data_IF_316596086569
#
_entry.id   IF_316596086569
#
_cell.length_a   1.000
_cell.length_b   1.000
_cell.length_c   1.000
_cell.angle_alpha   90.00
_cell.angle_beta   90.00
_cell.angle_gamma   90.00
#
_symmetry.space_group_name_H-M   'P 1'
#
loop_
_entity.id
_entity.type
_entity.pdbx_description
1 polymer ?
#
# COMPACT_ATOMS: atom_id res chain seq x y z
N UNK A 1 -9.87 -19.72 -0.59
CA UNK A 1 -10.69 -18.67 -0.01
C UNK A 1 -11.09 -17.92 -0.61
N UNK A 2 -12.18 -17.21 -1.05
CA UNK A 2 -12.26 -15.16 -1.59
C UNK A 2 -12.08 -14.74 -1.20
N UNK A 3 -11.68 -13.65 -1.77
CA UNK A 3 -11.07 -12.25 -0.70
C UNK A 3 -12.64 -11.58 -0.08
N UNK A 4 -13.01 -10.78 0.76
CA UNK A 4 -14.22 -10.44 0.88
C UNK A 4 -14.36 -8.95 -0.28
N UNK A 5 -15.68 -9.03 -0.37
CA UNK A 5 -16.10 -7.88 -0.96
C UNK A 5 -15.19 -6.10 -0.85
N UNK A 6 -15.28 -6.46 0.64
CA UNK A 6 -14.92 -5.07 1.17
C UNK A 6 -12.70 -4.99 0.85
N UNK A 7 -12.23 -5.71 0.91
CA UNK A 7 -11.21 -5.96 0.39
C UNK A 7 -10.94 -5.83 -1.05
N UNK A 8 -12.03 -6.49 -1.99
CA UNK A 8 -11.84 -6.15 -3.29
C UNK A 8 -12.10 -4.51 -3.76
N UNK A 9 -13.02 -4.01 -2.84
CA UNK A 9 -13.45 -2.62 -3.10
C UNK A 9 -12.23 -1.50 -2.96
N UNK A 10 -11.47 -2.03 -1.86
CA UNK A 10 -10.28 -1.58 -1.51
C UNK A 10 -9.31 -1.56 -2.19
N UNK A 11 -8.84 -2.88 -2.79
CA UNK A 11 -8.22 -3.00 -4.26
C UNK A 11 -8.12 -2.22 -5.09
N UNK A 12 -9.42 -2.06 -5.88
CA UNK A 12 -10.06 -1.43 -7.18
C UNK A 12 -9.99 0.23 -6.79
N UNK A 13 -9.93 0.50 -5.46
CA UNK A 13 -9.76 1.95 -5.19
C UNK A 13 -8.52 2.45 -5.18
N UNK A 14 -7.19 1.48 -4.56
CA UNK A 14 -6.12 1.75 -4.81
C UNK A 14 -5.71 1.90 -6.75
N UNK A 15 -6.16 0.68 -7.10
CA UNK A 15 -5.64 0.83 -8.35
C UNK A 15 -6.14 1.99 -9.18
N UNK A 16 -7.35 2.56 -8.97
CA UNK A 16 -8.26 4.09 -9.34
C UNK A 16 -7.07 4.98 -8.99
N UNK A 17 -6.44 5.32 -8.03
CA UNK A 17 -5.88 5.96 -7.57
C UNK A 17 -4.51 6.31 -7.68
N UNK A 18 -3.85 4.97 -8.11
CA UNK A 18 -2.60 5.22 -8.92
C UNK A 18 -3.00 5.28 -10.37
N UNK A 19 -3.82 5.70 -11.05
CA UNK A 19 -4.34 5.81 -12.65
C UNK A 19 -3.85 4.95 -13.47
N UNK A 20 -4.03 5.07 -14.87
CA UNK A 20 -3.13 4.35 -15.75
C UNK A 20 -1.64 4.10 -15.87
N UNK A 21 -1.07 5.70 -15.61
CA UNK A 21 0.22 5.59 -15.52
C UNK A 21 0.76 4.99 -14.43
N UNK A 22 0.27 4.36 -13.68
CA UNK A 22 1.27 3.52 -12.31
C UNK A 22 0.79 2.21 -12.38
N UNK A 23 0.70 1.63 -13.22
CA UNK A 23 0.58 -0.02 -13.50
C UNK A 23 0.69 -0.58 -12.38
N UNK A 24 0.08 -1.62 -11.59
CA UNK A 24 0.42 -2.42 -10.26
C UNK A 24 -0.72 -3.88 -10.64
N UNK A 25 0.24 -4.71 -10.25
CA UNK A 25 -0.69 -6.38 -10.32
C UNK A 25 -0.71 -6.73 -8.79
N UNK A 26 -1.48 -7.57 -8.23
CA UNK A 26 -1.60 -7.91 -6.72
C UNK A 26 -1.49 -9.19 -6.68
N UNK A 27 -1.13 -10.08 -5.33
CA UNK A 27 -1.21 -11.27 -5.08
C UNK A 27 -2.18 -11.62 -4.05
N UNK A 28 -3.09 -11.87 -3.34
CA UNK A 28 -4.53 -12.00 -2.81
C UNK A 28 -3.24 -13.14 -1.90
N UNK A 29 -3.42 -12.77 -0.40
CA UNK A 29 -3.10 -13.96 0.50
C UNK A 29 -4.58 -14.08 1.56
N UNK A 30 -4.16 -14.69 2.51
CA UNK A 30 -5.55 -15.02 3.03
C UNK A 30 -6.17 -13.94 3.83
N UNK A 31 -5.07 -12.71 4.84
CA UNK A 31 -5.43 -11.88 5.07
C UNK A 31 -5.46 -10.53 4.55
N UNK A 32 -4.66 -10.49 3.45
CA UNK A 32 -4.13 -9.15 2.87
C UNK A 32 -4.37 -8.99 1.25
N UNK A 33 -4.12 -8.10 0.65
CA UNK A 33 -3.48 -7.67 -0.41
C UNK A 33 -2.16 -7.46 -0.77
N UNK A 34 -1.17 -7.76 -1.29
CA UNK A 34 0.21 -7.12 -1.80
C UNK A 34 -0.14 -6.61 -3.21
N UNK A 35 -0.22 -5.11 -2.85
CA UNK A 35 -0.29 -4.48 -4.96
C UNK A 35 1.31 -4.08 -5.01
N UNK A 36 1.60 -4.65 -5.64
CA UNK A 36 3.46 -4.31 -6.17
C UNK A 36 3.53 -4.23 -8.18
N UNK A 37 4.73 -3.87 -8.45
CA UNK A 37 5.33 -3.45 -9.72
C UNK A 37 4.68 -4.61 -10.24
N UNK A 38 4.21 -4.25 -11.82
CA UNK A 38 4.25 -5.33 -12.40
C UNK A 38 5.40 -5.90 -13.07
N UNK A 39 4.83 -7.74 -12.93
CA UNK A 39 6.24 -8.40 -12.99
C UNK A 39 7.57 -8.46 -12.00
N UNK A 40 7.06 -8.01 -10.86
CA UNK A 40 8.04 -7.85 -9.87
C UNK A 40 6.96 -8.07 -8.50
N UNK A 41 7.45 -9.05 -8.05
CA UNK A 41 6.26 -9.02 -6.94
C UNK A 41 6.65 -9.26 -5.87
N UNK A 42 8.26 -8.90 -5.53
CA UNK A 42 9.01 -9.06 -4.44
C UNK A 42 9.09 -6.77 -4.12
N UNK A 43 8.49 -6.22 -5.72
CA UNK A 43 8.28 -4.52 -5.25
C UNK A 43 7.04 -4.41 -5.06
N UNK A 44 6.89 -4.16 -3.68
CA UNK A 44 5.14 -4.20 -2.84
C UNK A 44 5.57 -2.37 -3.06
N UNK A 45 4.11 -2.32 -3.58
CA UNK A 45 4.11 -0.29 -3.68
C UNK A 45 3.07 -0.27 -1.99
N UNK A 46 2.07 -1.33 -2.17
CA UNK A 46 1.38 -1.13 -0.52
C UNK A 46 0.85 -2.70 -0.23
N UNK A 47 0.70 -2.89 0.91
CA UNK A 47 -0.49 -4.13 1.27
C UNK A 47 -1.70 -3.11 2.21
N UNK A 48 -2.83 -4.05 1.94
CA UNK A 48 -3.75 -3.85 1.97
C UNK A 48 -4.07 -4.66 3.24
N UNK A 49 -4.14 -4.33 4.73
CA UNK A 49 -4.38 -5.95 6.33
C UNK A 49 -5.63 -5.08 6.61
N UNK A 50 -5.52 -5.70 7.34
CA UNK A 50 -6.77 -5.99 8.23
C UNK A 50 -8.36 -5.38 7.70
N UNK A 51 -8.75 -5.44 6.49
CA UNK A 51 -9.40 -5.12 6.32
C UNK A 51 -11.31 -5.65 6.31
N UNK A 52 -11.07 -6.67 7.13
CA UNK A 52 -11.98 -7.76 7.68
C UNK A 52 -12.01 -7.84 9.11
N UNK A 53 -11.10 -7.41 10.48
CA UNK A 53 -10.87 -7.29 11.73
C UNK A 53 -10.99 -6.06 12.00
N UNK A 54 -11.80 -4.97 11.89
CA UNK A 54 -11.95 -3.59 11.94
C UNK A 54 -11.20 -2.71 12.18
N UNK A 55 -9.94 -2.86 12.04
CA UNK A 55 -9.08 -2.01 11.98
C UNK A 55 -7.91 -2.02 10.75
N UNK A 56 -8.35 -1.48 9.51
CA UNK A 56 -7.81 -1.74 7.98
C UNK A 56 -6.54 -0.77 8.30
N UNK A 57 -5.95 -1.39 7.23
CA UNK A 57 -4.53 -0.68 7.09
C UNK A 57 -3.96 -0.58 6.16
N UNK A 58 -2.91 0.29 5.42
CA UNK A 58 -2.00 0.43 4.44
C UNK A 58 -0.81 0.28 4.62
N UNK A 59 -0.17 -0.60 4.53
CA UNK A 59 1.60 -0.77 4.66
C UNK A 59 2.45 0.10 3.43
N UNK A 60 2.89 0.71 3.18
CA UNK A 60 3.43 1.85 2.32
C UNK A 60 4.73 1.51 2.59
N UNK A 61 5.87 1.12 1.25
CA UNK A 61 7.50 1.09 1.25
C UNK A 61 7.90 2.88 1.39
N UNK A 62 7.67 4.01 2.40
CA UNK A 62 7.93 5.26 2.82
C UNK A 62 8.20 5.38 4.15
N UNK A 63 9.22 6.10 4.40
CA UNK A 63 9.29 7.15 6.06
C UNK A 63 7.93 7.04 6.35
N UNK A 64 8.12 7.19 7.79
CA UNK A 64 6.62 7.50 8.20
C UNK A 64 6.73 9.18 8.32
N UNK A 65 7.41 9.99 8.28
CA UNK A 65 7.53 11.41 8.13
C UNK A 65 7.21 11.78 6.85
N UNK A 66 7.31 11.27 6.11
CA UNK A 66 6.84 11.64 4.71
C UNK A 66 5.51 11.17 4.40
N UNK A 67 5.22 9.78 4.58
CA UNK A 67 3.48 9.64 4.43
C UNK A 67 2.83 10.26 5.68
N UNK A 68 3.23 11.14 6.36
CA UNK A 68 2.57 11.81 7.59
C UNK A 68 2.28 13.48 6.53
N UNK A 69 3.34 13.90 6.16
CA UNK A 69 3.34 15.00 4.93
C UNK A 69 2.10 14.21 3.86
N UNK A 70 2.31 13.33 3.76
CA UNK A 70 0.93 12.87 2.40
C UNK A 70 -0.12 12.88 2.45
N UNK A 71 -0.56 12.47 3.52
CA UNK A 71 -2.13 11.99 3.96
C UNK A 71 -1.72 12.70 5.79
N UNK A 72 -2.13 13.83 5.87
CA UNK A 72 -1.90 14.82 7.06
C UNK A 72 -3.66 14.36 7.92
N UNK A 73 -4.49 14.06 7.38
CA UNK A 73 -5.85 13.31 8.24
C UNK A 73 -5.53 11.89 9.20
N UNK A 74 -4.88 11.31 8.35
CA UNK A 74 -4.41 9.68 8.78
C UNK A 74 -3.60 9.44 9.57
N UNK A 75 -3.93 8.47 10.55
CA UNK A 75 -2.62 8.27 11.54
C UNK A 75 -1.92 7.63 11.21
N UNK A 76 -0.06 7.77 10.89
CA UNK A 76 1.16 7.15 9.78
C UNK A 76 1.83 6.56 11.46
N UNK A 77 2.06 5.31 11.30
CA UNK A 77 3.36 4.78 12.45
C UNK A 77 4.29 3.99 11.63
N UNK A 78 5.61 4.17 11.75
CA UNK A 78 6.33 3.04 10.94
C UNK A 78 6.31 1.73 11.55
N UNK A 79 6.25 1.45 10.36
CA UNK A 79 6.36 -0.34 10.17
C UNK A 79 7.77 -1.01 10.21
N UNK A 80 8.60 -0.21 10.09
CA UNK A 80 10.09 -0.64 9.60
C UNK A 80 11.04 0.36 8.93
N UNK A 81 12.28 0.03 8.47
CA UNK A 81 12.85 1.14 8.32
C UNK A 81 12.67 1.96 7.53
N UNK A 82 11.84 1.56 6.22
CA UNK A 82 11.44 2.03 5.20
C UNK A 82 9.94 1.77 4.60
N UNK A 83 9.77 1.46 5.90
CA UNK A 83 7.85 1.07 5.63
C UNK A 83 7.47 2.08 6.55
N UNK A 84 6.05 2.65 6.52
CA UNK A 84 4.82 2.48 7.14
C UNK A 84 3.74 2.22 7.05
N UNK A 85 2.49 2.41 8.66
CA UNK A 85 1.39 1.77 8.60
C UNK A 85 0.77 3.27 8.67
N UNK A 86 -0.12 3.11 7.70
CA UNK A 86 -1.35 4.13 7.80
C UNK A 86 -2.66 3.25 8.42
N UNK A 87 -3.27 3.94 9.51
CA UNK A 87 -4.28 3.89 10.29
C UNK A 87 -5.48 4.02 9.15
N UNK A 88 -6.28 3.20 8.84
CA UNK A 88 -7.89 3.89 8.41
C UNK A 88 -8.67 3.49 9.69
N UNK A 89 -9.67 4.51 9.53
CA UNK A 89 -10.69 4.42 10.50
C UNK A 89 -12.15 3.46 9.78
N UNK A 90 -12.04 4.42 8.60
CA UNK A 90 -12.83 3.26 7.64
C UNK A 90 -12.22 2.54 6.48
N UNK A 91 -12.69 1.60 5.57
CA UNK A 91 -11.92 1.24 4.35
C UNK A 91 -12.65 2.30 3.42
N UNK A 92 -13.43 2.81 3.76
CA UNK A 92 -13.39 4.61 2.69
C UNK A 92 -12.42 5.84 3.05
N UNK A 93 -11.47 5.83 4.09
CA UNK A 93 -10.49 7.05 3.95
C UNK A 93 -9.28 6.17 3.22
N UNK A 94 -9.54 4.82 2.65
CA UNK A 94 -8.60 4.76 1.20
C UNK A 94 -8.78 5.47 0.05
N UNK A 95 -9.38 6.52 0.07
CA UNK A 95 -10.18 7.54 -0.58
C UNK A 95 -8.89 8.62 -0.71
N UNK A 96 -8.38 8.97 0.26
CA UNK A 96 -7.69 10.07 0.64
C UNK A 96 -5.83 9.30 0.46
N UNK A 97 -5.40 8.55 0.25
CA UNK A 97 -4.16 8.11 0.45
C UNK A 97 -3.42 8.05 -0.89
N UNK A 98 -4.50 8.58 -1.48
CA UNK A 98 -3.90 8.59 -3.50
C UNK A 98 -2.37 9.47 -3.08
N UNK A 99 -1.98 10.23 -2.23
CA UNK A 99 -0.33 10.84 -2.65
C UNK A 99 0.77 10.42 -2.16
N UNK A 100 0.00 9.46 -1.12
CA UNK A 100 1.41 8.55 -0.19
C UNK A 100 1.29 6.61 -1.70
N UNK A 101 0.22 6.18 -2.26
CA UNK A 101 0.25 5.59 -2.91
C UNK A 101 0.94 5.89 -4.45
N UNK A 102 0.73 7.00 -4.92
CA UNK A 102 1.55 7.46 -6.32
C UNK A 102 3.28 7.69 -5.09
N UNK A 103 3.28 8.56 -4.51
CA UNK A 103 5.10 8.43 -4.00
C UNK A 103 5.62 7.04 -3.76
N UNK A 104 5.16 6.29 -2.73
CA UNK A 104 5.44 4.92 -3.05
C UNK A 104 5.54 3.85 -3.99
N UNK A 105 4.48 4.17 -5.27
CA UNK A 105 5.13 3.63 -6.67
C UNK A 105 6.15 3.82 -7.48
N UNK A 106 6.38 4.90 -7.46
CA UNK A 106 7.82 6.45 -7.75
C UNK A 106 8.57 5.77 -7.89
N UNK A 107 9.08 5.62 -5.83
CA UNK A 107 10.02 5.18 -5.05
C UNK A 107 10.50 3.85 -5.84
N UNK A 108 9.63 2.94 -5.62
CA UNK A 108 9.78 1.62 -6.18
C UNK A 108 9.93 1.36 -7.50
N UNK A 109 9.58 2.07 -8.62
CA UNK A 109 10.07 1.91 -9.75
C UNK A 109 11.16 2.48 -10.18
N UNK A 110 11.71 3.57 -9.22
CA UNK A 110 12.74 4.04 -9.11
C UNK A 110 14.04 2.65 -8.66
N UNK A 111 13.80 2.47 -7.50
CA UNK A 111 14.68 1.86 -6.52
C UNK A 111 15.07 0.43 -7.64
N UNK A 112 14.16 -0.24 -8.30
CA UNK A 112 13.77 -1.32 -8.97
C UNK A 112 14.47 -0.89 -10.39
N UNK A 113 14.33 0.25 -11.06
CA UNK A 113 15.63 0.49 -11.92
C UNK A 113 16.73 0.71 -12.01
N UNK A 114 16.94 1.21 -10.36
CA UNK A 114 18.04 0.78 -10.19
C UNK A 114 19.00 -0.11 -9.44
N UNK A 115 18.27 -1.18 -10.06
CA UNK A 115 19.06 -2.49 -9.11
C UNK A 115 18.79 -2.44 -7.81
N UNK A 116 18.25 -1.98 -6.65
CA UNK A 116 18.24 -2.27 -5.38
C UNK A 116 17.70 -3.57 -5.05
N UNK A 117 16.99 -3.43 -4.03
CA UNK A 117 16.13 -4.32 -3.34
C UNK A 117 15.67 -3.96 -1.99
N UNK A 118 14.11 -4.75 -2.22
CA UNK A 118 13.27 -4.14 -1.15
C UNK A 118 13.19 -4.99 0.27
N UNK A 119 13.12 -4.47 1.21
CA UNK A 119 13.08 -5.41 2.77
C UNK A 119 11.59 -5.14 3.04
N UNK A 120 10.69 -6.17 2.87
CA UNK A 120 9.26 -6.05 3.83
C UNK A 120 9.48 -6.15 4.83
N UNK A 121 8.41 -5.63 5.53
CA UNK A 121 8.08 -5.69 7.57
C UNK A 121 7.63 -7.15 7.50
N UNK A 122 8.31 -7.93 8.51
CA UNK A 122 7.54 -9.42 8.87
C UNK A 122 6.06 -8.51 9.43
N UNK A 123 4.92 -8.84 9.51
CA UNK A 123 3.99 -8.50 9.83
C UNK A 123 3.75 -8.97 11.53
#
# INVERSE_FOLDING_TARGET
MQPSKQLLDALATAQRLLRASRPVEYQATAESFNIHLPGKPEWSVCRLVDFEGGRPSVLVPLPAEMVANLVPLLETTPAGPQWSRIALATSHDIRVIGPALCAAWDACSDAAAAGGRQSEPTN
#
